data_IF_402901481124
#
_entry.id   IF_402901481124
#
_cell.length_a   1.000
_cell.length_b   1.000
_cell.length_c   1.000
_cell.angle_alpha   90.00
_cell.angle_beta   90.00
_cell.angle_gamma   90.00
#
_symmetry.space_group_name_H-M   'P 1'
#
loop_
_entity.id
_entity.type
_entity.pdbx_description
1 polymer ?
#
# COMPACT_ATOMS: atom_id res chain seq x y z
N UNK A 1 10.35 2.31 -62.20
CA UNK A 1 10.47 1.50 -60.59
C UNK A 1 10.86 2.76 -59.54
N UNK A 2 10.49 2.96 -58.56
CA UNK A 2 9.41 3.68 -57.58
C UNK A 2 10.09 4.70 -56.64
N UNK A 3 9.93 5.74 -56.89
CA UNK A 3 9.94 7.10 -55.82
C UNK A 3 8.66 7.37 -55.59
N UNK A 4 7.36 6.86 -54.75
CA UNK A 4 6.57 7.24 -54.02
C UNK A 4 6.29 6.84 -52.70
N UNK A 5 6.70 6.94 -52.03
CA UNK A 5 6.25 6.81 -50.41
C UNK A 5 6.45 7.55 -49.32
N UNK A 6 6.44 8.67 -49.15
CA UNK A 6 6.12 9.55 -48.28
C UNK A 6 5.51 10.82 -48.25
N UNK A 7 3.87 9.81 -48.66
CA UNK A 7 2.66 11.04 -48.27
C UNK A 7 1.99 10.25 -47.59
N UNK A 8 1.65 9.85 -46.94
CA UNK A 8 0.69 8.60 -45.75
C UNK A 8 0.54 8.89 -44.67
N UNK A 9 1.85 9.95 -44.10
CA UNK A 9 1.23 10.25 -42.29
C UNK A 9 1.44 11.25 -41.80
N UNK A 10 0.20 12.16 -42.23
CA UNK A 10 -0.21 13.42 -41.59
C UNK A 10 -1.35 13.60 -41.19
N UNK A 11 -2.29 12.40 -42.22
CA UNK A 11 -3.98 12.40 -42.03
C UNK A 11 -4.40 11.63 -40.64
N UNK A 12 -3.62 10.71 -39.90
CA UNK A 12 -4.66 10.23 -39.14
C UNK A 12 -4.75 10.92 -37.89
N UNK A 13 -4.08 11.84 -37.65
CA UNK A 13 -4.29 12.66 -36.54
C UNK A 13 -5.09 13.17 -36.31
N UNK A 14 -5.17 14.01 -37.24
CA UNK A 14 -6.73 15.11 -37.44
C UNK A 14 -7.87 14.70 -37.30
N UNK A 15 -8.20 12.88 -37.60
CA UNK A 15 -8.92 12.27 -37.71
C UNK A 15 -9.72 12.31 -36.47
N UNK A 16 -8.74 11.76 -35.94
CA UNK A 16 -9.17 11.08 -34.19
C UNK A 16 -9.60 12.40 -33.74
N UNK A 17 -8.86 13.25 -33.81
CA UNK A 17 -9.29 14.67 -33.13
C UNK A 17 -10.60 15.14 -32.75
N UNK A 18 -11.16 14.93 -34.46
CA UNK A 18 -12.63 15.19 -35.21
C UNK A 18 -13.79 14.26 -34.53
N UNK A 19 -13.17 13.03 -34.17
CA UNK A 19 -13.44 11.95 -33.64
C UNK A 19 -14.47 11.99 -32.40
N UNK A 20 -13.31 12.55 -31.34
CA UNK A 20 -13.51 12.50 -30.25
C UNK A 20 -14.38 14.04 -30.00
N UNK A 21 -14.09 14.69 -30.78
CA UNK A 21 -15.78 16.54 -30.80
C UNK A 21 -16.82 15.48 -30.91
N UNK A 22 -17.22 14.83 -31.76
CA UNK A 22 -18.47 13.83 -31.86
C UNK A 22 -19.35 13.39 -30.81
N UNK A 23 -17.82 12.51 -30.56
CA UNK A 23 -18.52 11.58 -28.95
C UNK A 23 -18.37 12.39 -28.02
N UNK A 24 -17.71 13.65 -27.48
CA UNK A 24 -18.05 14.43 -26.69
C UNK A 24 -19.63 15.09 -26.66
N UNK A 25 -19.89 15.45 -27.85
CA UNK A 25 -21.05 16.63 -28.34
C UNK A 25 -22.49 15.54 -28.10
N UNK A 26 -21.97 14.16 -28.92
CA UNK A 26 -23.34 13.30 -28.74
C UNK A 26 -23.17 12.96 -26.60
N UNK A 27 -22.37 12.92 -26.59
CA UNK A 27 -22.71 12.39 -24.77
C UNK A 27 -22.91 13.92 -23.94
N UNK A 28 -22.70 15.30 -24.36
CA UNK A 28 -23.52 16.42 -24.31
C UNK A 28 -24.32 16.57 -24.00
N UNK A 29 -25.32 16.29 -25.27
CA UNK A 29 -26.43 16.40 -25.67
C UNK A 29 -27.29 15.65 -25.19
N UNK A 30 -26.82 13.73 -24.84
CA UNK A 30 -27.41 12.54 -24.18
C UNK A 30 -27.55 13.15 -22.81
N UNK A 31 -26.75 13.74 -22.18
CA UNK A 31 -26.77 14.38 -20.50
C UNK A 31 -27.97 15.53 -20.46
N UNK A 32 -27.76 16.69 -21.71
CA UNK A 32 -28.68 17.76 -21.49
C UNK A 32 -30.06 17.83 -22.08
N UNK A 33 -30.67 16.86 -22.90
CA UNK A 33 -32.04 16.24 -23.96
C UNK A 33 -32.20 14.96 -23.23
N UNK A 34 -31.86 14.86 -22.93
CA UNK A 34 -32.19 12.81 -22.66
C UNK A 34 -31.50 11.82 -23.46
N UNK A 35 -31.81 10.53 -22.99
CA UNK A 35 -31.27 9.43 -24.10
C UNK A 35 -31.74 9.37 -24.89
N UNK A 36 -31.38 9.41 -26.06
CA UNK A 36 -31.63 8.71 -27.77
C UNK A 36 -32.26 10.00 -28.30
N UNK A 37 -31.98 10.92 -28.01
CA UNK A 37 -31.38 12.40 -28.33
C UNK A 37 -30.04 12.12 -29.73
N UNK A 38 -30.56 12.52 -30.65
CA UNK A 38 -29.36 13.09 -31.87
C UNK A 38 -29.53 13.74 -32.14
N UNK A 39 -28.24 14.29 -33.40
CA UNK A 39 -28.02 16.14 -33.96
C UNK A 39 -29.05 16.02 -34.89
N UNK A 40 -29.71 14.77 -35.82
CA UNK A 40 -31.18 15.38 -36.93
C UNK A 40 -32.17 15.86 -36.05
N UNK A 41 -32.92 14.74 -35.12
CA UNK A 41 -34.13 15.09 -34.45
C UNK A 41 -33.68 16.50 -33.06
N UNK A 42 -32.49 16.57 -32.70
CA UNK A 42 -32.42 17.88 -31.84
C UNK A 42 -32.60 18.93 -32.69
N UNK A 43 -31.81 19.10 -33.76
CA UNK A 43 -32.21 19.96 -34.93
C UNK A 43 -33.19 20.21 -35.70
N UNK A 44 -34.46 19.22 -35.26
CA UNK A 44 -35.79 19.07 -36.32
C UNK A 44 -35.67 19.05 -37.57
N UNK A 45 -34.33 18.22 -38.14
CA UNK A 45 -34.34 18.24 -39.62
C UNK A 45 -33.87 16.46 -39.83
N UNK A 46 -34.47 15.84 -41.14
CA UNK A 46 -33.96 14.47 -41.45
C UNK A 46 -32.99 14.39 -41.77
N UNK A 47 -32.27 12.94 -41.47
CA UNK A 47 -30.85 12.62 -41.53
C UNK A 47 -30.96 12.74 -43.32
N UNK A 48 -31.40 12.52 -43.93
CA UNK A 48 -31.17 12.69 -45.46
C UNK A 48 -31.22 14.63 -45.80
N UNK A 49 -31.40 15.38 -44.90
CA UNK A 49 -31.64 17.03 -45.33
C UNK A 49 -30.44 17.56 -46.08
N UNK A 50 -30.63 18.55 -46.77
CA UNK A 50 -29.31 19.65 -47.57
C UNK A 50 -28.65 20.16 -46.70
N UNK A 51 -27.31 20.71 -47.12
CA UNK A 51 -26.63 21.60 -46.16
C UNK A 51 -27.49 23.08 -46.21
N UNK A 52 -28.44 22.99 -47.25
CA UNK A 52 -29.29 24.40 -47.25
C UNK A 52 -30.52 24.25 -46.07
N UNK A 53 -30.99 23.14 -45.75
CA UNK A 53 -31.92 22.59 -44.92
C UNK A 53 -31.48 23.05 -43.49
N UNK A 54 -30.32 22.64 -43.39
CA UNK A 54 -29.28 22.41 -41.74
C UNK A 54 -29.32 23.64 -41.14
N UNK A 55 -28.40 24.43 -42.68
CA UNK A 55 -28.62 25.67 -42.80
C UNK A 55 -30.10 26.65 -41.90
N UNK A 56 -30.91 26.44 -42.81
CA UNK A 56 -32.05 26.93 -42.22
C UNK A 56 -32.80 26.87 -40.64
N UNK A 57 -32.58 25.48 -40.46
CA UNK A 57 -32.86 24.87 -39.37
C UNK A 57 -32.34 25.74 -38.25
N UNK A 58 -30.60 25.93 -38.24
CA UNK A 58 -29.91 26.88 -37.36
C UNK A 58 -30.28 27.90 -37.08
N UNK A 59 -30.47 28.79 -38.48
CA UNK A 59 -31.12 30.38 -38.24
C UNK A 59 -32.29 29.86 -36.87
N UNK A 60 -33.15 29.10 -37.37
CA UNK A 60 -34.37 29.02 -36.63
C UNK A 60 -34.19 29.13 -35.33
N UNK A 61 -33.19 27.95 -34.96
CA UNK A 61 -32.94 27.50 -33.36
C UNK A 61 -32.30 28.80 -32.81
N UNK A 62 -31.16 29.11 -33.45
CA UNK A 62 -30.25 29.86 -32.88
C UNK A 62 -30.82 31.27 -32.60
N UNK A 63 -32.73 31.67 -34.00
CA UNK A 63 -33.17 32.99 -32.73
C UNK A 63 -33.91 32.52 -31.67
N UNK A 64 -34.37 31.28 -31.31
CA UNK A 64 -35.16 30.73 -30.41
C UNK A 64 -34.25 30.25 -28.88
N UNK A 65 -32.91 29.83 -29.41
CA UNK A 65 -31.95 29.40 -27.99
C UNK A 65 -31.07 30.82 -28.03
N UNK A 66 -31.32 31.65 -28.43
CA UNK A 66 -30.15 32.86 -28.51
C UNK A 66 -30.27 33.55 -26.65
N UNK A 67 -29.17 33.50 -26.07
CA UNK A 67 -28.86 34.03 -24.73
C UNK A 67 -29.77 34.89 -24.77
N UNK A 68 -29.65 36.18 -24.83
CA UNK A 68 -30.63 37.75 -25.01
C UNK A 68 -31.69 37.52 -24.58
N UNK A 69 -32.40 36.57 -25.38
CA UNK A 69 -34.22 36.05 -25.29
C UNK A 69 -33.93 35.17 -23.74
N UNK A 70 -33.04 34.07 -23.82
CA UNK A 70 -33.86 33.42 -22.14
C UNK A 70 -32.77 33.50 -21.58
N UNK A 71 -32.56 34.78 -20.91
CA UNK A 71 -31.89 35.70 -20.05
C UNK A 71 -31.73 34.55 -18.43
N UNK A 72 -33.65 34.30 -18.52
CA UNK A 72 -33.03 33.39 -17.12
C UNK A 72 -33.04 32.08 -16.96
N UNK A 73 -32.38 31.57 -18.23
CA UNK A 73 -32.07 30.02 -18.06
C UNK A 73 -30.85 30.20 -18.05
N UNK A 74 -29.98 29.50 -17.29
CA UNK A 74 -28.81 29.22 -16.62
C UNK A 74 -27.96 28.71 -17.85
N UNK A 75 -28.82 27.68 -18.56
CA UNK A 75 -27.84 26.87 -19.81
C UNK A 75 -28.54 26.98 -20.91
N UNK A 76 -28.89 28.58 -21.14
CA UNK A 76 -28.87 29.05 -22.60
C UNK A 76 -28.07 29.03 -23.47
N UNK A 77 -26.90 29.96 -22.58
CA UNK A 77 -25.53 30.11 -23.59
C UNK A 77 -24.45 28.30 -23.81
N UNK A 78 -25.16 27.47 -23.02
CA UNK A 78 -24.25 26.10 -23.26
C UNK A 78 -25.21 26.07 -24.28
N UNK A 79 -26.51 25.77 -24.38
CA UNK A 79 -27.63 25.05 -25.67
C UNK A 79 -27.13 25.57 -26.89
N UNK A 80 -26.94 27.11 -26.85
CA UNK A 80 -26.48 28.09 -27.95
C UNK A 80 -24.82 27.50 -28.40
N UNK A 81 -23.90 27.57 -27.31
CA UNK A 81 -22.66 26.76 -28.02
C UNK A 81 -22.33 26.09 -28.60
N UNK A 82 -23.68 24.77 -27.90
CA UNK A 82 -23.70 23.44 -28.55
C UNK A 82 -24.81 23.28 -29.93
N UNK A 83 -25.65 23.72 -30.01
CA UNK A 83 -26.09 24.56 -31.73
C UNK A 83 -24.56 24.95 -32.43
N UNK A 84 -24.08 25.59 -32.50
CA UNK A 84 -23.19 26.18 -33.21
C UNK A 84 -22.43 24.83 -33.56
N UNK A 85 -21.92 24.09 -32.37
CA UNK A 85 -20.62 22.96 -32.78
C UNK A 85 -21.73 21.46 -33.54
N UNK A 86 -22.71 21.48 -33.39
CA UNK A 86 -23.42 20.41 -33.83
C UNK A 86 -24.20 20.61 -35.55
N UNK A 87 -24.30 22.25 -35.88
CA UNK A 87 -24.69 22.50 -36.75
C UNK A 87 -23.02 22.92 -37.48
N UNK A 88 -22.03 22.77 -37.18
CA UNK A 88 -20.67 22.92 -37.58
C UNK A 88 -20.22 21.58 -38.62
N UNK A 89 -20.70 20.42 -37.37
CA UNK A 89 -20.59 19.46 -37.83
C UNK A 89 -21.49 18.44 -38.86
N UNK A 90 -22.46 19.10 -38.64
CA UNK A 90 -23.41 18.39 -40.20
C UNK A 90 -23.55 19.63 -41.28
N UNK A 91 -22.74 20.51 -41.56
CA UNK A 91 -22.60 21.23 -41.92
C UNK A 91 -21.68 20.85 -43.39
N UNK A 92 -20.53 20.57 -42.84
CA UNK A 92 -19.17 19.76 -43.70
C UNK A 92 -19.19 18.69 -43.73
N UNK A 93 -19.56 18.21 -45.44
CA UNK A 93 -19.15 16.78 -45.57
C UNK A 93 -18.73 15.91 -45.38
N UNK A 94 -17.44 16.49 -44.61
CA UNK A 94 -16.93 15.21 -44.05
C UNK A 94 -17.25 14.72 -42.79
N UNK A 95 -16.99 15.56 -41.71
CA UNK A 95 -17.48 15.21 -40.29
C UNK A 95 -18.79 14.90 -40.49
N UNK A 96 -20.09 15.21 -41.31
CA UNK A 96 -21.32 14.55 -41.36
C UNK A 96 -21.55 12.96 -41.74
N UNK A 97 -20.26 13.09 -42.65
CA UNK A 97 -20.33 11.30 -42.79
C UNK A 97 -19.92 10.78 -41.92
N UNK A 98 -18.48 10.82 -40.94
CA UNK A 98 -18.38 10.49 -40.07
C UNK A 98 -19.15 9.69 -38.87
N UNK A 99 -20.11 11.24 -38.55
CA UNK A 99 -21.34 11.31 -37.66
C UNK A 99 -22.26 10.39 -37.96
N UNK A 100 -22.54 9.92 -38.98
CA UNK A 100 -23.54 9.35 -39.92
C UNK A 100 -23.33 8.22 -39.79
N UNK A 101 -21.81 7.77 -39.73
CA UNK A 101 -21.21 6.49 -39.55
C UNK A 101 -21.65 5.83 -38.03
N UNK A 102 -21.22 6.65 -37.20
CA UNK A 102 -21.31 6.48 -35.67
C UNK A 102 -22.69 6.84 -35.32
N UNK A 103 -23.78 7.37 -35.90
CA UNK A 103 -24.57 7.25 -36.19
C UNK A 103 -25.42 5.81 -36.58
N UNK A 104 -25.46 5.00 -37.65
CA UNK A 104 -25.60 4.04 -38.09
C UNK A 104 -24.66 2.52 -36.95
N UNK A 105 -23.48 2.85 -36.52
CA UNK A 105 -22.76 1.69 -36.12
C UNK A 105 -22.93 2.01 -34.71
N UNK A 106 -23.26 2.97 -33.89
CA UNK A 106 -23.15 3.00 -32.85
C UNK A 106 -22.01 3.96 -32.62
N UNK A 107 -21.48 4.83 -31.46
CA UNK A 107 -20.29 5.48 -30.74
C UNK A 107 -20.10 4.42 -30.28
N UNK A 108 -18.83 4.20 -30.32
CA UNK A 108 -17.72 3.49 -29.28
C UNK A 108 -17.68 3.85 -27.64
N UNK A 109 -18.20 3.15 -26.77
CA UNK A 109 -18.07 3.50 -25.45
C UNK A 109 -16.55 4.02 -24.90
N UNK A 110 -15.93 4.05 -25.67
CA UNK A 110 -14.83 4.85 -25.69
C UNK A 110 -14.36 5.54 -24.35
N UNK A 111 -14.93 5.13 -22.97
CA UNK A 111 -13.81 6.23 -21.60
C UNK A 111 -12.49 5.33 -21.64
N UNK A 112 -11.63 5.13 -22.74
CA UNK A 112 -10.61 5.06 -22.92
C UNK A 112 -9.63 5.64 -21.74
N UNK A 113 -8.18 5.88 -21.35
CA UNK A 113 -7.30 6.25 -20.28
C UNK A 113 -7.40 7.32 -20.96
N UNK A 114 -7.46 8.36 -22.14
CA UNK A 114 -7.46 9.39 -22.66
C UNK A 114 -8.48 10.68 -21.56
N UNK A 115 -9.41 9.63 -21.51
CA UNK A 115 -11.17 10.45 -20.32
C UNK A 115 -9.83 10.94 -19.50
N UNK A 116 -9.20 10.19 -18.64
CA UNK A 116 -8.35 10.35 -17.42
C UNK A 116 -7.55 11.15 -17.44
N UNK A 117 -6.82 11.49 -18.69
CA UNK A 117 -6.04 12.34 -18.82
C UNK A 117 -6.43 14.16 -19.07
N UNK A 118 -7.20 13.80 -20.10
CA UNK A 118 -8.21 15.36 -20.11
C UNK A 118 -9.01 15.60 -18.82
N UNK A 119 -9.48 15.09 -18.08
CA UNK A 119 -9.96 15.59 -16.76
C UNK A 119 -8.85 15.84 -15.58
N UNK A 120 -7.80 15.01 -15.58
CA UNK A 120 -7.09 15.00 -14.43
C UNK A 120 -5.35 15.19 -15.44
N UNK A 121 -5.55 16.40 -16.05
CA UNK A 121 -3.90 16.78 -15.95
C UNK A 121 -3.13 16.78 -15.01
N UNK A 122 -2.44 15.76 -14.93
CA UNK A 122 -1.39 14.84 -13.74
C UNK A 122 -0.36 16.04 -13.47
N UNK A 123 -0.41 16.93 -12.61
CA UNK A 123 0.87 17.68 -12.50
C UNK A 123 2.21 16.61 -12.16
N UNK A 124 3.20 17.53 -12.12
CA UNK A 124 4.25 16.56 -11.99
C UNK A 124 4.25 16.20 -10.39
N UNK A 125 3.50 17.11 -9.59
CA UNK A 125 3.22 16.92 -8.40
C UNK A 125 2.81 15.90 -7.67
N UNK A 126 1.91 15.38 -8.72
CA UNK A 126 0.41 14.49 -8.69
C UNK A 126 1.42 13.06 -9.19
N UNK A 127 2.14 13.27 -10.06
CA UNK A 127 2.83 12.10 -10.55
C UNK A 127 4.00 11.60 -8.89
N UNK A 128 4.60 12.18 -8.62
CA UNK A 128 5.73 12.74 -7.55
C UNK A 128 4.89 11.79 -6.75
N UNK A 129 3.84 12.17 -5.81
CA UNK A 129 3.25 11.93 -4.73
C UNK A 129 2.92 9.87 -5.00
N UNK A 130 2.39 9.96 -6.21
CA UNK A 130 1.93 8.39 -6.90
C UNK A 130 3.50 7.70 -6.71
N UNK A 131 4.28 8.12 -7.32
CA UNK A 131 5.38 7.61 -7.11
C UNK A 131 6.19 6.89 -5.64
N UNK A 132 5.74 8.37 -4.69
CA UNK A 132 6.52 7.95 -3.56
C UNK A 132 5.60 7.07 -2.58
N UNK A 133 4.55 6.93 -2.86
CA UNK A 133 3.64 5.92 -2.33
C UNK A 133 3.84 4.88 -2.82
N UNK A 134 4.22 4.54 -4.20
CA UNK A 134 4.32 3.20 -4.79
C UNK A 134 5.74 2.97 -4.54
N UNK A 135 6.50 3.36 -3.78
CA UNK A 135 7.70 3.19 -3.31
C UNK A 135 7.92 2.77 -1.93
N UNK A 136 6.53 3.47 -1.28
CA UNK A 136 6.49 3.04 0.16
C UNK A 136 6.05 1.61 0.52
N UNK A 137 4.87 1.38 -0.57
CA UNK A 137 3.82 -0.35 -0.51
C UNK A 137 5.19 -0.70 -0.72
N UNK A 138 5.99 -0.64 -1.79
CA UNK A 138 7.30 -1.75 -2.61
C UNK A 138 8.11 -1.92 -1.22
N UNK A 139 8.34 -1.21 -0.42
CA UNK A 139 8.92 -1.62 0.66
C UNK A 139 8.30 -2.36 2.24
N UNK A 140 7.45 -2.05 2.25
CA UNK A 140 6.04 -2.58 3.44
C UNK A 140 6.17 -4.04 3.13
N UNK A 141 6.24 -4.30 1.41
CA UNK A 141 6.08 -5.57 1.01
C UNK A 141 7.12 -6.29 0.95
N UNK A 142 8.42 -5.91 0.88
CA UNK A 142 9.78 -6.42 0.97
C UNK A 142 10.23 -6.29 2.31
N UNK A 143 9.45 -6.11 3.48
CA UNK A 143 9.80 -5.94 4.82
C UNK A 143 9.22 -7.33 5.41
N UNK A 144 8.02 -7.12 4.73
CA UNK A 144 6.75 -8.39 5.04
C UNK A 144 7.59 -9.36 4.56
N UNK A 145 7.47 -9.44 3.47
CA UNK A 145 8.54 -10.71 2.66
C UNK A 145 9.44 -11.05 3.64
N UNK A 146 10.74 -10.18 3.89
CA UNK A 146 12.03 -10.96 4.53
C UNK A 146 11.58 -10.99 6.02
N UNK A 147 10.98 -10.60 6.98
CA UNK A 147 10.28 -11.03 8.19
C UNK A 147 9.79 -12.32 8.33
N UNK A 148 8.95 -12.57 7.04
CA UNK A 148 8.14 -14.04 7.20
C UNK A 148 9.58 -14.76 6.64
N UNK A 149 10.54 -14.36 6.04
CA UNK A 149 11.46 -15.59 5.25
C UNK A 149 13.17 -15.57 6.81
N UNK A 150 13.17 -14.36 7.61
CA UNK A 150 14.01 -14.72 8.72
C UNK A 150 13.62 -15.37 9.31
N UNK A 151 11.97 -15.29 9.86
CA UNK A 151 11.43 -16.31 10.82
C UNK A 151 11.11 -17.62 10.11
N UNK A 152 11.37 -18.19 8.91
CA UNK A 152 11.16 -19.24 8.26
C UNK A 152 12.89 -20.26 8.74
N UNK A 153 13.97 -19.10 8.40
CA UNK A 153 15.36 -19.77 8.14
C UNK A 153 15.94 -20.09 10.27
N UNK A 154 15.25 -19.52 11.02
CA UNK A 154 15.55 -19.55 12.53
C UNK A 154 14.61 -20.75 12.52
N UNK A 155 13.62 -20.80 11.97
CA UNK A 155 12.78 -22.51 12.25
C UNK A 155 13.36 -23.65 11.95
N UNK A 156 14.12 -23.31 10.56
CA UNK A 156 14.48 -24.55 10.02
C UNK A 156 15.82 -24.76 10.68
N UNK A 157 16.44 -23.94 11.39
CA UNK A 157 17.70 -23.77 11.97
C UNK A 157 17.49 -24.52 12.83
N UNK A 158 16.67 -24.55 13.73
CA UNK A 158 15.93 -24.86 14.99
C UNK A 158 15.64 -26.27 14.84
N UNK A 159 15.14 -26.85 13.60
CA UNK A 159 14.68 -27.80 13.56
C UNK A 159 15.50 -29.01 13.04
N UNK A 160 16.59 -28.38 12.14
CA UNK A 160 18.20 -28.94 11.66
C UNK A 160 18.70 -29.59 13.27
N UNK A 161 19.06 -28.19 13.97
CA UNK A 161 19.36 -28.13 15.65
C UNK A 161 18.80 -29.87 15.97
N UNK A 162 17.45 -29.46 16.10
CA UNK A 162 17.12 -30.59 17.20
C UNK A 162 17.35 -32.19 16.02
N UNK A 163 17.17 -32.53 14.85
CA UNK A 163 17.42 -33.53 14.21
C UNK A 163 18.87 -34.05 14.60
N UNK A 164 19.69 -33.27 14.93
CA UNK A 164 21.12 -33.38 14.63
C UNK A 164 21.61 -34.15 16.47
N UNK A 165 20.28 -33.26 17.16
CA UNK A 165 20.79 -33.78 18.39
C UNK A 165 20.67 -35.57 18.36
N UNK A 166 19.76 -36.11 17.72
CA UNK A 166 19.23 -37.24 17.85
C UNK A 166 19.79 -38.20 17.13
N UNK A 167 21.21 -37.61 16.61
CA UNK A 167 21.30 -38.84 15.11
C UNK A 167 23.22 -38.70 15.33
N UNK A 168 23.63 -37.66 15.22
CA UNK A 168 24.96 -37.04 14.68
C UNK A 168 25.94 -36.59 15.81
N UNK A 169 27.11 -36.95 16.17
CA UNK A 169 28.19 -36.72 17.27
C UNK A 169 29.28 -36.63 15.54
N UNK A 170 29.64 -35.73 15.54
CA UNK A 170 31.31 -35.57 14.39
C UNK A 170 32.07 -36.30 15.18
N UNK A 171 33.00 -36.39 14.18
CA UNK A 171 34.25 -37.54 14.60
C UNK A 171 35.49 -36.45 15.20
N UNK A 172 35.78 -36.52 16.07
CA UNK A 172 36.80 -36.00 17.26
C UNK A 172 36.38 -34.96 18.28
N UNK A 173 34.97 -35.04 18.37
CA UNK A 173 34.07 -34.28 19.28
C UNK A 173 33.59 -35.00 20.53
N UNK A 174 33.96 -34.96 21.62
CA UNK A 174 33.04 -35.66 23.19
C UNK A 174 31.93 -36.15 22.80
N UNK A 175 31.17 -37.49 23.36
CA UNK A 175 30.01 -37.52 23.47
C UNK A 175 29.08 -36.56 23.75
N UNK A 176 28.02 -36.65 23.11
CA UNK A 176 26.96 -35.22 23.51
C UNK A 176 26.34 -35.44 25.15
N UNK A 177 26.88 -34.17 25.65
CA UNK A 177 26.17 -33.82 27.11
C UNK A 177 25.26 -33.66 26.64
N UNK A 178 24.15 -34.03 27.90
CA UNK A 178 22.93 -33.37 28.31
C UNK A 178 22.91 -32.07 27.46
N UNK A 179 21.50 -32.32 26.04
CA UNK A 179 21.59 -30.82 25.40
C UNK A 179 21.65 -30.17 24.58
N UNK A 180 23.40 -30.66 24.55
CA UNK A 180 24.27 -30.14 23.82
C UNK A 180 24.28 -30.91 22.42
N UNK A 181 24.25 -30.24 21.03
CA UNK A 181 24.21 -30.55 19.85
C UNK A 181 25.54 -30.17 18.76
N UNK A 182 25.80 -30.75 17.77
CA UNK A 182 26.52 -30.00 16.87
C UNK A 182 26.05 -29.57 15.40
N UNK A 183 25.97 -28.70 15.05
CA UNK A 183 25.07 -28.21 13.66
C UNK A 183 26.88 -28.25 12.78
N UNK A 184 26.60 -28.31 11.27
CA UNK A 184 27.27 -28.03 9.98
C UNK A 184 26.74 -27.16 9.52
N UNK A 185 27.79 -25.96 9.74
CA UNK A 185 27.07 -24.53 8.66
C UNK A 185 28.40 -24.47 7.65
N UNK A 186 28.00 -25.08 6.77
CA UNK A 186 28.95 -24.61 5.61
C UNK A 186 30.51 -25.42 5.75
N UNK A 187 31.74 -24.90 6.33
CA UNK A 187 32.83 -25.32 6.34
C UNK A 187 32.92 -26.00 7.92
N UNK A 188 32.04 -25.28 9.22
CA UNK A 188 32.45 -25.45 10.44
C UNK A 188 31.41 -25.85 11.05
N UNK A 189 31.81 -26.26 12.26
CA UNK A 189 30.72 -27.23 13.11
C UNK A 189 30.49 -26.62 14.32
N UNK A 190 29.26 -25.93 14.72
CA UNK A 190 29.05 -25.15 15.53
C UNK A 190 28.55 -25.71 16.28
N UNK A 191 28.99 -25.80 18.12
CA UNK A 191 28.14 -26.38 19.20
C UNK A 191 26.69 -25.36 19.63
N UNK A 192 25.79 -26.36 19.52
CA UNK A 192 24.48 -25.61 19.60
C UNK A 192 23.26 -26.13 20.99
N UNK A 193 23.10 -25.65 21.52
CA UNK A 193 22.04 -25.70 22.80
C UNK A 193 20.22 -25.33 22.72
N UNK A 194 19.82 -26.54 22.35
CA UNK A 194 18.33 -26.12 21.98
C UNK A 194 17.68 -26.17 23.51
N UNK A 195 17.19 -24.73 23.96
CA UNK A 195 16.38 -24.53 25.10
C UNK A 195 14.91 -24.66 24.97
N UNK A 196 14.67 -24.16 23.85
CA UNK A 196 13.08 -24.49 23.82
C UNK A 196 12.68 -24.29 21.77
N UNK A 197 11.59 -24.80 21.31
CA UNK A 197 10.80 -24.51 20.19
C UNK A 197 11.44 -22.97 19.42
N UNK A 198 11.47 -22.01 19.97
CA UNK A 198 11.67 -20.87 19.44
C UNK A 198 12.88 -20.14 20.20
N UNK A 199 14.08 -20.94 20.85
CA UNK A 199 14.91 -20.20 21.55
C UNK A 199 16.30 -21.33 21.12
N UNK A 200 17.93 -20.70 20.79
CA UNK A 200 18.78 -21.17 20.31
C UNK A 200 19.87 -20.70 20.51
N UNK A 201 20.58 -21.59 21.40
CA UNK A 201 22.25 -20.69 21.80
C UNK A 201 23.14 -21.48 21.20
N UNK A 202 24.55 -20.49 20.27
CA UNK A 202 25.45 -21.17 19.09
C UNK A 202 26.38 -20.36 20.09
N UNK A 203 27.44 -21.76 19.81
CA UNK A 203 28.88 -21.30 20.69
C UNK A 203 29.30 -21.30 19.32
N UNK A 204 29.81 -20.43 19.34
CA UNK A 204 31.56 -20.26 18.38
C UNK A 204 32.33 -20.96 18.75
N UNK A 205 33.41 -21.44 17.62
CA UNK A 205 34.66 -21.79 17.81
C UNK A 205 35.46 -20.60 18.57
N UNK A 206 35.91 -20.88 19.93
CA UNK A 206 37.03 -19.79 20.70
C UNK A 206 36.17 -19.27 21.87
N UNK A 207 37.17 -18.14 22.61
CA UNK A 207 36.45 -17.15 23.28
C UNK A 207 35.05 -16.50 22.93
N UNK A 208 34.71 -16.46 21.75
CA UNK A 208 33.82 -15.36 21.58
C UNK A 208 31.96 -16.11 22.21
N UNK A 209 31.46 -14.57 22.63
CA UNK A 209 30.56 -14.56 23.43
C UNK A 209 29.34 -15.68 22.82
N UNK A 210 28.76 -16.28 23.33
CA UNK A 210 27.41 -16.85 23.24
C UNK A 210 26.65 -16.33 21.90
N UNK A 211 25.71 -16.85 20.78
CA UNK A 211 24.61 -15.93 20.06
C UNK A 211 23.58 -16.29 20.30
N UNK A 212 22.39 -15.73 21.15
CA UNK A 212 21.29 -16.13 20.85
C UNK A 212 20.44 -16.02 20.02
N UNK A 213 19.89 -17.15 19.44
CA UNK A 213 19.20 -17.03 18.57
C UNK A 213 17.97 -17.42 19.02
N UNK A 214 16.65 -16.05 19.55
CA UNK A 214 14.82 -16.02 19.36
C UNK A 214 14.31 -15.63 18.51
N UNK A 215 13.24 -16.55 17.99
CA UNK A 215 12.26 -16.18 17.24
C UNK A 215 11.47 -14.92 17.41
N UNK A 216 11.23 -14.56 18.77
CA UNK A 216 10.38 -13.39 19.53
C UNK A 216 12.07 -12.29 19.02
N UNK A 217 12.79 -12.01 18.90
CA UNK A 217 13.60 -10.43 18.84
C UNK A 217 13.57 -10.56 17.24
N UNK A 218 12.82 -11.19 16.46
CA UNK A 218 12.49 -10.63 15.04
C UNK A 218 11.54 -9.96 15.09
N UNK A 219 11.95 -8.62 14.50
CA UNK A 219 11.17 -7.12 14.77
C UNK A 219 10.03 -7.15 13.57
N UNK A 220 8.79 -7.00 14.46
CA UNK A 220 7.35 -7.32 13.12
C UNK A 220 7.38 -6.20 12.52
N UNK A 221 7.26 -6.05 11.10
CA UNK A 221 6.83 -5.01 10.14
C UNK A 221 6.18 -4.17 10.70
N UNK A 222 6.59 -2.70 11.45
CA UNK A 222 5.38 -1.73 11.71
C UNK A 222 5.74 -0.34 10.07
N UNK A 223 4.25 0.00 10.77
CA UNK A 223 4.22 1.22 9.07
C UNK A 223 4.93 2.65 9.65
N UNK A 224 5.08 2.38 11.04
CA UNK A 224 6.53 3.91 11.28
C UNK A 224 7.05 3.76 10.73
N UNK A 225 7.48 2.35 10.02
CA UNK A 225 9.33 1.94 9.92
C UNK A 225 9.22 2.28 8.27
N UNK A 226 7.94 2.80 7.38
CA UNK A 226 8.35 3.44 6.16
C UNK A 226 9.06 4.63 6.13
N UNK A 227 9.81 5.00 5.01
CA UNK A 227 10.89 5.86 5.34
C UNK A 227 9.96 7.22 4.85
N UNK A 228 8.80 7.09 4.05
CA UNK A 228 7.84 8.26 4.00
C UNK A 228 7.34 9.29 5.84
N UNK A 229 7.26 8.06 6.40
CA UNK A 229 6.54 8.71 7.81
C UNK A 229 7.90 8.83 8.48
N UNK A 230 8.91 7.85 8.34
CA UNK A 230 9.96 8.58 9.39
C UNK A 230 10.97 9.84 9.10
N UNK A 231 11.21 9.73 7.86
CA UNK A 231 11.69 11.26 7.14
C UNK A 231 11.08 12.58 7.69
N UNK A 232 9.58 12.91 7.84
CA UNK A 232 8.97 13.89 8.36
C UNK A 232 9.15 13.78 9.54
N UNK A 233 8.77 12.42 10.15
CA UNK A 233 8.49 12.26 12.04
C UNK A 233 10.12 13.10 12.21
N UNK A 234 10.95 12.73 11.85
CA UNK A 234 12.14 12.91 11.86
C UNK A 234 12.82 14.12 12.22
N UNK A 235 12.32 15.13 10.96
CA UNK A 235 12.38 16.29 10.88
C UNK A 235 11.61 16.68 11.39
N UNK A 236 10.49 16.82 12.37
CA UNK A 236 9.74 17.31 13.16
C UNK A 236 9.92 17.11 14.23
N UNK A 237 10.62 16.07 14.54
CA UNK A 237 10.90 15.40 16.29
C UNK A 237 12.84 16.19 16.66
N UNK A 238 13.34 16.34 15.47
CA UNK A 238 14.85 17.35 15.14
C UNK A 238 14.14 18.37 15.69
N UNK A 239 13.20 19.02 15.11
CA UNK A 239 12.78 20.89 15.14
C UNK A 239 12.20 20.87 16.53
N UNK A 240 11.35 19.56 17.33
CA UNK A 240 10.67 19.92 17.90
C UNK A 240 11.38 19.73 19.73
N UNK A 241 12.94 19.46 19.35
CA UNK A 241 13.80 18.73 20.23
C UNK A 241 13.39 17.49 20.89
N UNK A 242 13.16 16.44 20.27
CA UNK A 242 12.28 15.28 20.96
C UNK A 242 13.40 14.31 20.82
N UNK A 243 14.14 14.15 21.70
CA UNK A 243 15.08 12.93 21.79
C UNK A 243 14.23 11.49 21.46
N UNK A 244 15.08 10.86 20.67
CA UNK A 244 14.99 9.26 20.56
C UNK A 244 14.47 8.67 21.47
N UNK A 245 13.69 7.87 21.80
CA UNK A 245 13.86 7.17 23.32
C UNK A 245 14.88 5.77 23.16
N UNK A 246 16.41 5.93 23.37
CA UNK A 246 17.33 4.65 23.47
C UNK A 246 16.57 3.78 23.54
N UNK A 247 16.69 2.57 23.28
CA UNK A 247 16.23 1.13 24.36
C UNK A 247 17.61 0.63 24.45
N UNK A 248 17.38 0.93 25.57
CA UNK A 248 18.99 0.08 26.78
C UNK A 248 18.26 -1.55 26.55
N UNK A 249 19.11 -2.04 26.06
CA UNK A 249 19.29 -3.19 26.42
C UNK A 249 19.78 -3.79 28.05
N UNK A 250 18.88 -3.92 28.68
CA UNK A 250 19.03 -4.06 30.16
C UNK A 250 19.98 -5.46 30.33
N UNK A 251 20.99 -5.41 30.80
CA UNK A 251 22.48 -6.72 30.77
C UNK A 251 21.46 -7.39 32.72
N UNK A 252 21.17 -8.08 32.33
CA UNK A 252 20.93 -8.59 34.24
C UNK A 252 22.08 -8.71 34.88
N UNK A 253 22.99 -8.28 35.06
CA UNK A 253 24.11 -8.82 36.40
C UNK A 253 22.93 -9.64 37.40
N UNK A 254 23.86 -10.55 37.54
CA UNK A 254 23.27 -11.71 38.80
C UNK A 254 23.74 -11.22 39.91
N UNK A 255 22.65 -10.72 40.71
CA UNK A 255 23.12 -10.54 42.32
C UNK A 255 22.86 -11.82 42.86
N UNK A 256 23.87 -12.19 44.02
CA UNK A 256 23.34 -13.52 44.35
C UNK A 256 22.48 -13.15 45.72
N UNK A 257 21.74 -13.91 45.89
CA UNK A 257 21.14 -13.48 47.41
C UNK A 257 21.76 -14.17 48.63
N UNK A 258 22.10 -13.66 49.75
CA UNK A 258 22.22 -14.49 50.96
C UNK A 258 21.86 -12.96 51.93
N UNK A 259 20.88 -13.26 52.61
CA UNK A 259 19.97 -12.77 53.44
C UNK A 259 20.58 -13.28 55.17
N UNK A 260 20.57 -12.21 56.18
CA UNK A 260 20.49 -12.12 57.57
C UNK A 260 21.81 -11.75 58.02
N UNK A 261 21.55 -10.54 59.27
CA UNK A 261 20.86 -11.16 60.40
C UNK A 261 20.31 -9.32 60.65
N UNK A 262 19.26 -9.46 61.82
CA UNK A 262 18.12 -8.37 62.43
C UNK A 262 18.96 -7.72 63.76
N UNK A 263 18.86 -6.73 63.40
CA UNK A 263 18.30 -5.83 65.22
C UNK A 263 18.44 -4.37 65.43
N UNK A 264 17.25 -3.68 65.40
CA UNK A 264 16.42 -2.59 66.31
C UNK A 264 17.01 -1.10 66.49
N UNK A 265 16.35 -0.35 65.97
CA UNK A 265 15.23 0.63 66.16
C UNK A 265 16.06 1.62 67.63
N UNK A 266 15.46 3.00 67.94
CA UNK A 266 15.28 4.06 67.24
C UNK A 266 15.41 5.28 67.15
N UNK A 267 15.05 6.32 66.97
CA UNK A 267 14.64 8.28 67.11
C UNK A 267 15.41 9.01 66.16
N UNK A 268 14.46 9.75 65.93
CA UNK A 268 12.94 9.88 65.96
C UNK A 268 12.21 10.85 64.57
N UNK A 269 11.18 11.33 63.96
CA UNK A 269 10.50 12.32 63.67
C UNK A 269 10.78 13.27 62.84
N UNK A 270 10.01 13.40 61.60
CA UNK A 270 8.64 14.23 61.56
C UNK A 270 8.08 13.82 60.18
N UNK A 271 6.99 13.36 59.84
CA UNK A 271 5.41 13.73 58.76
C UNK A 271 5.72 13.30 57.05
N UNK A 272 5.25 13.39 56.25
CA UNK A 272 3.75 12.47 56.23
C UNK A 272 3.04 12.60 54.92
N UNK A 273 2.54 12.05 53.85
CA UNK A 273 1.64 11.13 53.29
C UNK A 273 0.98 12.54 52.44
N UNK A 274 0.65 11.81 51.55
CA UNK A 274 -1.07 11.63 50.85
C UNK A 274 -0.67 10.71 49.18
N UNK A 275 -0.87 9.77 49.21
CA UNK A 275 -2.16 9.14 48.52
C UNK A 275 -2.41 8.95 47.27
N UNK A 276 -2.90 8.10 46.40
CA UNK A 276 -3.36 6.77 46.18
C UNK A 276 -3.73 6.55 44.76
N UNK A 277 -3.18 5.25 44.44
CA UNK A 277 -3.37 4.20 43.07
C UNK A 277 -4.29 3.24 43.62
N UNK A 278 -5.07 3.60 41.83
CA UNK A 278 -6.08 2.59 41.56
C UNK A 278 -6.22 2.04 40.29
N UNK A 279 -5.82 0.52 40.63
CA UNK A 279 -6.21 -0.24 40.64
C UNK A 279 -7.08 -1.12 39.49
N UNK A 280 -6.57 -1.81 38.71
CA UNK A 280 -6.80 -3.37 38.02
C UNK A 280 -5.82 -4.23 37.59
N UNK A 281 -5.89 -5.58 38.31
CA UNK A 281 -6.76 -6.63 37.78
C UNK A 281 -6.01 -8.08 37.55
N UNK A 282 -5.35 -8.95 38.22
CA UNK A 282 -4.38 -9.71 37.94
C UNK A 282 -5.46 -11.13 37.99
N UNK A 283 -6.11 -11.97 36.83
CA UNK A 283 -6.60 -12.75 37.27
C UNK A 283 -5.45 -13.97 37.55
N UNK A 284 -5.35 -14.78 38.33
CA UNK A 284 -4.61 -15.94 38.98
C UNK A 284 -5.43 -16.78 38.63
N UNK A 285 -4.74 -18.04 37.58
CA UNK A 285 -5.61 -19.77 37.26
C UNK A 285 -4.13 -20.59 38.40
N UNK A 286 -5.04 -21.03 39.92
CA UNK A 286 -4.46 -22.16 40.78
C UNK A 286 -4.37 -23.57 39.54
N UNK A 287 -2.98 -24.14 39.72
CA UNK A 287 -2.47 -25.12 40.57
C UNK A 287 -2.93 -26.54 40.80
N UNK A 288 -2.14 -27.19 39.91
CA UNK A 288 -2.40 -28.90 40.26
C UNK A 288 -1.12 -29.59 40.33
N UNK A 289 -1.09 -29.64 41.64
CA UNK A 289 0.14 -30.57 42.64
C UNK A 289 -0.24 -32.05 42.28
N UNK A 290 0.25 -33.09 41.67
CA UNK A 290 0.03 -34.06 41.70
C UNK A 290 1.52 -35.13 42.71
N UNK A 291 1.44 -35.43 43.66
CA UNK A 291 2.69 -36.20 44.37
C UNK A 291 2.71 -37.62 44.21
N UNK A 292 4.13 -37.65 43.88
CA UNK A 292 4.96 -39.11 44.01
C UNK A 292 5.39 -39.27 45.00
N UNK A 293 5.10 -39.94 45.72
CA UNK A 293 5.23 -41.07 47.04
C UNK A 293 7.11 -41.98 46.81
N UNK A 294 7.75 -41.44 47.50
CA UNK A 294 9.23 -42.31 47.36
C UNK A 294 9.26 -43.37 48.85
N UNK A 295 9.16 -44.32 49.10
CA UNK A 295 9.58 -45.10 50.29
C UNK A 295 11.07 -44.80 50.78
N UNK A 296 11.24 -44.52 51.78
CA UNK A 296 12.57 -44.77 52.33
C UNK A 296 12.67 -46.02 53.30
N UNK A 297 13.50 -46.82 52.99
CA UNK A 297 14.12 -48.17 53.97
C UNK A 297 15.53 -48.44 53.53
N UNK A 298 16.49 -48.43 54.06
CA UNK A 298 17.47 -47.87 55.53
C UNK A 298 18.76 -48.86 54.79
N UNK A 299 20.36 -48.93 55.63
CA UNK A 299 20.97 -49.44 55.50
C UNK A 299 21.45 -50.54 55.61
#
# INVERSE_FOLDING_TARGET
MPHAIAIFNLTVNDRDAEDFEIFDLVDELEKAEGKGVNFYSWMNVPPTATASQISRAYRKLSLQLHPDKNVNDAHAKERFARLGKIAAILRNPTTRERYNFFYKNGVPRWRGTGYYYARFRPGLGTVLVFLVLLTAVMQLIAKRINYHQEKKRILNFIQDARAAMAYKVPKGHGAPTLGRSYIDVGHRTLQCEVKSDTYLIVYPDGDEDPVHLNIEWVQKPTVTDVYLIQWPLAIVRKVLGIKPKEFKVEESEEEDVDEKDETTEPEGETQSKKKKKKKTEAVNVTGTKVGGRRRAVKK
#
